data_IF_601691139638
#
_entry.id   IF_601691139638
#
_cell.length_a   1.000
_cell.length_b   1.000
_cell.length_c   1.000
_cell.angle_alpha   90.00
_cell.angle_beta   90.00
_cell.angle_gamma   90.00
#
_symmetry.space_group_name_H-M   'P 1'
#
loop_
_entity.id
_entity.type
_entity.pdbx_description
1 polymer ?
#
# COMPACT_ATOMS: atom_id res chain seq x y z
N UNK A 1 26.25 -22.57 29.38
CA UNK A 1 25.28 -21.42 29.69
C UNK A 1 24.50 -21.03 28.99
N UNK A 2 23.67 -22.46 28.18
CA UNK A 2 22.22 -22.48 27.49
C UNK A 2 20.67 -22.05 28.31
N UNK A 3 20.57 -22.65 29.47
CA UNK A 3 19.73 -22.93 30.49
C UNK A 3 18.73 -21.43 31.24
N UNK A 4 20.22 -20.70 31.08
CA UNK A 4 19.03 -19.26 31.80
C UNK A 4 18.76 -18.78 30.63
N UNK A 5 19.40 -18.62 29.65
CA UNK A 5 18.68 -17.66 28.81
C UNK A 5 17.34 -18.36 27.60
N UNK A 6 17.07 -19.51 27.75
CA UNK A 6 15.82 -20.49 27.51
C UNK A 6 14.83 -19.85 28.36
N UNK A 7 15.24 -19.81 29.78
CA UNK A 7 14.20 -19.60 31.04
C UNK A 7 13.84 -18.26 30.63
N UNK A 8 14.77 -16.79 30.70
CA UNK A 8 14.75 -15.69 30.58
C UNK A 8 13.28 -15.13 29.52
N UNK A 9 13.49 -15.84 28.29
CA UNK A 9 13.06 -15.77 26.47
C UNK A 9 11.17 -16.51 27.17
N UNK A 10 11.30 -17.38 27.60
CA UNK A 10 10.29 -17.93 28.48
C UNK A 10 9.28 -16.74 29.16
N UNK A 11 10.20 -16.56 30.00
CA UNK A 11 9.54 -15.58 31.35
C UNK A 11 8.67 -14.45 30.48
N UNK A 12 9.56 -13.53 29.51
CA UNK A 12 8.64 -12.43 28.74
C UNK A 12 7.92 -13.32 27.58
N UNK A 13 7.91 -14.18 27.18
CA UNK A 13 6.27 -14.82 26.23
C UNK A 13 5.69 -14.67 27.25
N UNK A 14 5.68 -14.81 28.47
CA UNK A 14 4.28 -15.24 29.55
C UNK A 14 3.83 -14.05 30.26
N UNK A 15 4.75 -12.92 30.41
CA UNK A 15 4.65 -11.79 31.03
C UNK A 15 3.67 -10.86 29.50
N UNK A 16 3.82 -10.83 27.90
CA UNK A 16 3.07 -11.05 27.01
C UNK A 16 1.98 -11.34 26.67
N UNK A 17 1.90 -12.81 27.01
CA UNK A 17 0.59 -13.50 27.18
C UNK A 17 -0.28 -13.03 27.99
N UNK A 18 -0.11 -12.86 28.86
CA UNK A 18 -0.82 -12.19 30.16
C UNK A 18 -1.17 -10.86 29.81
N UNK A 19 -0.34 -10.16 29.94
CA UNK A 19 -0.65 -8.25 29.59
C UNK A 19 -1.77 -8.13 28.49
N UNK A 20 -1.35 -8.99 26.62
CA UNK A 20 -2.37 -9.54 26.00
C UNK A 20 -4.13 -10.34 26.34
N UNK A 21 -3.62 -10.59 27.78
CA UNK A 21 -5.17 -11.37 28.25
C UNK A 21 -5.83 -10.02 29.01
N UNK A 22 -4.84 -9.43 29.73
CA UNK A 22 -5.70 -8.78 30.78
C UNK A 22 -6.31 -7.19 29.50
N UNK A 23 -5.39 -7.22 28.05
CA UNK A 23 -6.17 -6.12 26.88
C UNK A 23 -6.87 -6.91 26.59
N UNK A 24 -7.72 -7.93 26.40
CA UNK A 24 -8.65 -8.30 25.89
C UNK A 24 -9.93 -8.32 26.67
N UNK A 25 -9.19 -8.62 28.37
CA UNK A 25 -10.22 -9.16 29.18
C UNK A 25 -11.30 -7.60 29.44
N UNK A 26 -10.11 -6.76 29.47
CA UNK A 26 -10.57 -5.00 29.41
C UNK A 26 -11.56 -4.26 28.61
N UNK A 27 -11.42 -5.19 26.96
CA UNK A 27 -12.00 -4.96 25.67
C UNK A 27 -10.96 -3.24 25.32
N UNK A 28 -10.27 -3.30 25.87
CA UNK A 28 -9.29 -2.06 25.24
C UNK A 28 -9.11 -2.39 24.28
N UNK A 29 -8.06 -3.54 23.97
CA UNK A 29 -7.66 -4.16 22.93
C UNK A 29 -8.66 -4.20 21.40
N UNK A 30 -9.92 -4.56 21.95
CA UNK A 30 -10.91 -4.32 21.18
C UNK A 30 -11.10 -3.13 19.86
N UNK A 31 -11.30 -1.97 21.63
CA UNK A 31 -11.42 -0.70 20.81
C UNK A 31 -10.66 -0.06 19.86
N UNK A 32 -9.65 -0.67 20.46
CA UNK A 32 -7.84 0.06 19.90
C UNK A 32 -7.62 -0.54 18.14
N UNK A 33 -8.41 -1.85 18.03
CA UNK A 33 -8.22 -2.93 16.94
C UNK A 33 -9.49 -1.92 15.81
N UNK A 34 -10.62 -1.50 15.87
CA UNK A 34 -11.60 -0.92 15.64
C UNK A 34 -11.54 0.31 15.48
N UNK A 35 -10.56 1.06 16.14
CA UNK A 35 -9.91 2.59 15.82
C UNK A 35 -9.01 2.41 14.78
N UNK A 36 -7.99 1.47 14.84
CA UNK A 36 -6.97 1.23 13.68
C UNK A 36 -7.90 1.24 12.22
N UNK A 37 -8.99 0.15 12.36
CA UNK A 37 -9.32 -0.44 11.54
C UNK A 37 -9.93 0.85 10.43
N UNK A 38 -10.52 1.86 11.88
CA UNK A 38 -11.76 2.56 10.93
C UNK A 38 -10.48 3.99 10.29
N UNK A 39 -9.34 4.23 11.12
CA UNK A 39 -7.66 5.26 10.32
C UNK A 39 -7.28 4.63 9.74
N UNK A 40 -7.28 3.18 9.63
CA UNK A 40 -6.17 2.82 8.20
C UNK A 40 -6.87 1.59 7.90
N UNK A 41 -7.94 1.38 7.12
CA UNK A 41 -8.87 0.17 6.80
C UNK A 41 -8.12 -0.86 6.03
N UNK A 42 -6.78 -0.39 4.83
CA UNK A 42 -6.17 -1.27 4.25
C UNK A 42 -5.40 -2.11 5.00
N UNK A 43 -5.00 -1.87 6.11
CA UNK A 43 -4.14 -2.68 6.92
C UNK A 43 -4.91 -4.12 7.13
N UNK A 44 -6.34 -4.28 7.60
CA UNK A 44 -6.92 -5.16 7.81
C UNK A 44 -7.58 -5.31 6.69
N UNK A 45 -7.48 -5.35 5.52
CA UNK A 45 -8.05 -5.80 3.76
C UNK A 45 -7.57 -6.68 3.43
N UNK A 46 -8.24 -7.64 2.74
CA UNK A 46 -8.01 -9.05 2.26
C UNK A 46 -8.17 -8.25 0.23
N UNK A 47 -7.30 -9.15 -0.24
CA UNK A 47 -7.58 -9.07 -1.68
C UNK A 47 -8.65 -8.89 -1.91
N UNK A 48 -9.27 -7.99 -3.56
CA UNK A 48 -10.51 -8.01 -3.48
C UNK A 48 -11.56 -6.82 -3.17
N UNK A 49 -10.94 -6.36 -1.72
CA UNK A 49 -11.61 -5.23 -0.99
C UNK A 49 -11.44 -3.84 -1.92
N UNK A 50 -12.95 -3.43 -1.71
CA UNK A 50 -12.85 -2.05 -2.45
C UNK A 50 -12.98 -0.72 -1.75
N UNK A 51 -12.05 0.51 -1.68
CA UNK A 51 -12.33 1.19 -1.08
C UNK A 51 -12.75 2.81 -2.31
N UNK A 52 -12.93 3.11 -1.59
CA UNK A 52 -13.88 4.84 -2.03
C UNK A 52 -13.13 5.79 -1.87
N UNK A 53 -12.59 6.44 -2.41
CA UNK A 53 -12.06 7.81 -2.13
C UNK A 53 -12.38 8.79 -3.05
N UNK A 54 -13.14 9.58 -1.95
CA UNK A 54 -14.01 11.49 -2.53
C UNK A 54 -12.49 12.18 -2.82
N UNK A 55 -12.31 12.90 -3.77
CA UNK A 55 -11.97 13.91 -4.22
C UNK A 55 -12.15 14.94 -3.21
N UNK A 56 -11.63 16.18 -2.10
CA UNK A 56 -11.28 16.78 -1.76
C UNK A 56 -13.26 17.13 -1.67
N UNK A 57 -13.85 17.88 -0.41
CA UNK A 57 -15.48 18.61 -0.60
C UNK A 57 -15.32 19.43 -1.21
N UNK A 58 -14.31 20.11 -1.93
CA UNK A 58 -14.51 21.26 -2.72
C UNK A 58 -14.78 20.89 -3.93
N UNK A 59 -14.45 19.45 -4.53
CA UNK A 59 -14.74 19.16 -5.69
C UNK A 59 -16.00 17.68 -5.64
N UNK A 60 -17.15 18.53 -5.22
CA UNK A 60 -18.29 17.77 -5.21
C UNK A 60 -18.77 17.22 -6.49
N UNK A 61 -18.45 17.85 -7.67
CA UNK A 61 -18.66 17.88 -9.08
C UNK A 61 -18.40 16.03 -9.73
N UNK A 62 -17.35 15.31 -9.18
CA UNK A 62 -16.88 14.24 -9.73
C UNK A 62 -17.19 13.16 -8.61
N UNK A 63 -17.43 12.03 -9.67
CA UNK A 63 -17.67 11.04 -9.17
C UNK A 63 -16.70 10.34 -7.84
N UNK A 64 -16.73 9.50 -6.67
CA UNK A 64 -15.61 8.93 -5.93
C UNK A 64 -14.74 7.89 -7.41
N UNK A 65 -13.76 7.91 -6.96
CA UNK A 65 -12.82 7.17 -7.27
C UNK A 65 -12.83 5.24 -6.64
N UNK A 66 -12.88 4.35 -7.04
CA UNK A 66 -13.19 3.34 -6.52
C UNK A 66 -11.48 2.57 -6.91
N UNK A 67 -11.24 1.87 -5.77
CA UNK A 67 -10.10 1.16 -6.16
C UNK A 67 -10.41 -0.71 -5.20
N UNK A 68 -9.53 -1.28 -6.13
CA UNK A 68 -9.66 -2.99 -5.76
C UNK A 68 -8.38 -2.88 -4.72
N UNK A 69 -8.17 -3.24 -3.44
CA UNK A 69 -7.47 -3.91 -3.00
C UNK A 69 -6.30 -5.08 -3.32
N UNK A 70 -5.31 -5.29 -3.76
CA UNK A 70 -4.71 -6.58 -4.69
C UNK A 70 -3.57 -7.13 -3.85
N UNK A 71 -3.13 -6.66 -2.62
CA UNK A 71 -2.71 -7.17 -1.50
C UNK A 71 -1.36 -6.15 -1.71
N UNK A 72 0.12 -7.29 -1.25
CA UNK A 72 1.05 -6.39 -1.37
C UNK A 72 2.44 -6.78 -1.95
N UNK A 73 2.99 -6.03 -2.65
CA UNK A 73 4.47 -6.25 -3.13
C UNK A 73 4.85 -7.35 -2.93
N UNK A 74 5.52 -7.89 -3.85
CA UNK A 74 6.24 -8.96 -3.37
C UNK A 74 8.31 -8.12 -4.01
N UNK A 75 9.25 -8.29 -3.65
CA UNK A 75 10.25 -7.92 -3.78
C UNK A 75 10.72 -8.38 -5.32
N UNK A 76 10.77 -7.92 -6.50
CA UNK A 76 11.11 -8.40 -7.80
C UNK A 76 12.58 -8.07 -7.73
N UNK A 77 13.69 -8.85 -8.27
CA UNK A 77 14.76 -7.95 -8.51
C UNK A 77 14.65 -6.93 -9.72
N UNK A 78 15.52 -6.13 -9.84
CA UNK A 78 15.38 -4.91 -11.21
C UNK A 78 16.02 -5.95 -12.27
N UNK A 79 14.87 -5.83 -13.07
CA UNK A 79 15.14 -6.46 -14.32
C UNK A 79 16.06 -5.67 -15.34
N UNK A 80 17.15 -6.24 -15.04
CA UNK A 80 18.39 -5.93 -16.05
C UNK A 80 18.08 -5.50 -17.83
N UNK A 81 17.12 -5.51 -18.15
CA UNK A 81 16.75 -5.59 -19.84
C UNK A 81 15.99 -5.02 -20.83
N UNK A 82 15.29 -4.41 -19.94
CA UNK A 82 13.86 -3.67 -20.55
C UNK A 82 14.31 -2.04 -21.10
N UNK A 83 14.38 -2.66 -22.55
CA UNK A 83 14.73 -1.62 -23.58
C UNK A 83 13.36 -0.26 -23.66
N UNK A 84 13.42 0.72 -22.58
CA UNK A 84 12.23 1.10 -22.51
C UNK A 84 11.45 1.41 -24.23
N UNK A 85 10.26 1.70 -24.46
CA UNK A 85 10.02 2.16 -25.77
C UNK A 85 9.48 3.69 -26.16
N UNK A 86 10.42 3.94 -26.69
CA UNK A 86 10.75 5.67 -26.52
C UNK A 86 11.31 6.37 -26.05
N UNK A 87 12.42 5.86 -25.37
CA UNK A 87 13.73 6.40 -24.83
C UNK A 87 14.73 6.60 -25.73
N UNK A 88 15.16 7.77 -26.31
CA UNK A 88 16.23 7.70 -27.37
C UNK A 88 17.57 7.73 -26.47
N UNK A 89 18.15 7.33 -25.46
CA UNK A 89 18.49 7.66 -23.94
C UNK A 89 18.97 6.67 -23.67
N UNK A 90 19.90 6.30 -23.20
CA UNK A 90 20.95 4.28 -23.33
C UNK A 90 19.95 3.86 -21.71
N UNK A 91 20.40 2.48 -22.19
CA UNK A 91 19.66 1.55 -21.50
C UNK A 91 19.77 1.89 -19.64
N UNK A 92 18.30 2.34 -19.28
CA UNK A 92 18.10 2.84 -18.20
C UNK A 92 17.63 1.43 -17.30
N UNK A 93 18.31 1.25 -16.23
CA UNK A 93 17.41 0.19 -15.47
C UNK A 93 15.98 0.15 -15.16
N UNK A 94 15.17 -0.34 -15.45
CA UNK A 94 14.08 -0.42 -15.00
C UNK A 94 13.82 -0.14 -13.25
N UNK A 95 13.26 0.88 -12.27
CA UNK A 95 13.69 0.57 -11.16
C UNK A 95 12.44 -0.69 -10.48
N UNK A 96 12.86 -1.46 -10.22
CA UNK A 96 12.31 -2.78 -9.24
C UNK A 96 11.42 -1.95 -8.31
N UNK A 97 9.91 -3.07 -8.26
CA UNK A 97 8.80 -2.71 -7.66
C UNK A 97 9.38 -2.91 -5.98
N UNK A 98 9.43 -1.82 -5.12
CA UNK A 98 9.53 -2.01 -4.23
C UNK A 98 8.60 -2.82 -2.98
N UNK A 99 9.46 -3.90 -2.50
CA UNK A 99 8.71 -4.53 -1.47
C UNK A 99 7.56 -4.25 -0.34
N UNK A 100 6.51 -5.12 0.31
CA UNK A 100 5.27 -4.88 1.41
C UNK A 100 4.77 -3.53 0.63
N UNK A 101 4.58 -2.87 -0.25
CA UNK A 101 3.81 -1.88 -0.46
C UNK A 101 2.49 -2.37 -0.95
N UNK A 102 1.08 -1.50 -0.31
CA UNK A 102 0.25 -1.86 -1.14
C UNK A 102 -0.19 -2.02 -2.26
N UNK A 103 -0.81 -2.25 -2.89
CA UNK A 103 -1.32 -2.22 -4.43
C UNK A 103 -2.62 -2.50 -4.25
N UNK A 104 -3.17 -1.41 -5.73
CA UNK A 104 -4.46 -1.11 -6.08
C UNK A 104 -5.04 -1.31 -7.17
N UNK A 105 -5.84 -1.27 -7.65
CA UNK A 105 -6.25 -1.35 -9.23
C UNK A 105 -7.49 -0.18 -9.33
N UNK A 106 -7.01 1.13 -9.78
CA UNK A 106 -8.45 1.87 -10.42
C UNK A 106 -9.33 0.50 -11.22
N UNK A 107 -10.51 0.63 -10.70
CA UNK A 107 -11.74 0.28 -11.08
C UNK A 107 -13.52 0.87 -11.90
N UNK A 108 -13.03 2.28 -11.31
CA UNK A 108 -14.27 3.39 -11.30
C UNK A 108 -13.59 4.39 -10.90
N UNK A 109 -14.32 5.75 -11.82
CA UNK A 109 -13.70 7.12 -11.50
C UNK A 109 -13.19 7.21 -12.48
N UNK A 110 -12.81 9.31 -13.06
CA UNK A 110 -11.73 9.52 -13.69
C UNK A 110 -10.32 9.42 -13.22
N UNK A 111 -10.01 8.93 -12.09
CA UNK A 111 -8.59 9.99 -10.82
C UNK A 111 -7.72 8.90 -11.96
N UNK A 112 -7.17 7.89 -12.60
CA UNK A 112 -6.11 7.43 -12.99
C UNK A 112 -5.88 7.18 -14.25
N UNK A 113 -6.26 8.47 -15.37
CA UNK A 113 -6.51 8.15 -17.39
C UNK A 113 -5.20 9.24 -17.42
N UNK A 114 -4.89 8.99 -18.28
CA UNK A 114 -4.29 10.27 -19.16
C UNK A 114 -4.72 11.63 -19.36
N UNK A 115 -6.37 11.65 -18.66
CA UNK A 115 -6.61 12.84 -18.48
C UNK A 115 -6.84 12.71 -17.02
N UNK A 116 -6.04 13.06 -15.92
CA UNK A 116 -5.43 13.31 -14.74
C UNK A 116 -4.80 14.16 -14.73
N UNK A 117 -4.79 15.56 -15.78
CA UNK A 117 -4.48 16.81 -15.56
C UNK A 117 -5.31 17.75 -13.94
N UNK A 118 -5.92 16.86 -13.56
CA UNK A 118 -5.57 17.66 -12.61
C UNK A 118 -4.29 17.96 -11.48
N UNK A 119 -3.20 18.69 -12.20
CA UNK A 119 -2.48 19.26 -11.24
C UNK A 119 -2.67 19.79 -9.75
N UNK A 120 -3.73 19.11 -9.24
CA UNK A 120 -4.47 20.25 -7.76
C UNK A 120 -5.80 18.93 -7.79
N UNK A 121 -5.28 17.70 -7.07
CA UNK A 121 -6.19 17.08 -5.85
C UNK A 121 -6.83 16.09 -6.13
N UNK A 122 -5.97 14.91 -6.94
CA UNK A 122 -6.30 13.62 -6.82
C UNK A 122 -5.64 13.17 -6.15
N UNK A 123 -6.11 11.71 -5.92
CA UNK A 123 -5.36 10.71 -4.63
C UNK A 123 -4.04 10.67 -4.67
N UNK A 124 -3.17 10.78 -5.75
CA UNK A 124 -2.03 11.05 -5.77
C UNK A 124 -1.50 12.11 -5.53
N UNK A 125 -2.08 13.12 -5.88
CA UNK A 125 -1.89 14.60 -5.05
C UNK A 125 -1.37 15.00 -3.74
N UNK A 126 -3.13 14.49 -2.82
CA UNK A 126 -3.40 14.31 -1.91
C UNK A 126 -2.28 13.32 -0.61
N UNK A 127 -1.66 11.84 -1.90
CA UNK A 127 -0.64 11.62 -1.01
C UNK A 127 1.07 11.63 -1.33
N UNK A 128 0.82 12.96 -2.76
CA UNK A 128 1.82 13.24 -3.15
C UNK A 128 2.64 12.43 -3.60
N UNK A 129 2.53 11.18 -4.36
CA UNK A 129 2.57 10.08 -5.03
C UNK A 129 3.00 10.60 -6.78
N UNK A 130 4.07 11.77 -6.66
CA UNK A 130 4.90 11.83 -8.14
C UNK A 130 5.91 11.36 -7.82
N UNK A 131 6.91 11.07 -8.77
CA UNK A 131 6.50 10.91 -10.26
C UNK A 131 5.56 9.42 -10.34
N UNK A 132 4.15 9.02 -11.20
CA UNK A 132 3.66 8.29 -11.04
C UNK A 132 4.55 7.14 -11.39
N UNK A 133 5.62 6.90 -12.15
CA UNK A 133 6.46 5.66 -12.56
C UNK A 133 7.22 5.29 -11.25
N UNK A 134 7.29 6.00 -10.41
CA UNK A 134 7.52 5.73 -9.12
C UNK A 134 6.99 4.57 -7.83
N UNK A 135 5.71 4.46 -8.33
CA UNK A 135 4.36 3.95 -7.68
C UNK A 135 3.88 3.14 -8.97
N UNK A 136 4.33 2.43 -9.65
CA UNK A 136 3.95 1.19 -10.79
C UNK A 136 4.56 -0.21 -10.23
N UNK A 137 3.76 -0.80 -10.57
CA UNK A 137 3.90 -2.35 -10.47
C UNK A 137 4.35 -3.02 -11.79
N UNK A 138 5.89 -3.11 -11.22
CA UNK A 138 6.40 -4.13 -12.69
C UNK A 138 6.37 -5.66 -12.96
N UNK A 139 6.32 -6.01 -13.64
CA UNK A 139 6.34 -7.67 -13.81
C UNK A 139 7.98 -7.76 -14.24
N UNK A 140 8.28 -9.13 -14.21
CA UNK A 140 9.17 -9.48 -14.48
C UNK A 140 10.06 -9.29 -15.60
N UNK A 141 9.18 -9.01 -16.60
CA UNK A 141 9.48 -8.57 -17.94
C UNK A 141 9.47 -7.11 -18.02
N UNK A 142 9.04 -5.61 -17.32
CA UNK A 142 9.13 -4.91 -16.58
C UNK A 142 8.20 -4.35 -17.33
N UNK A 143 6.95 -4.62 -17.81
CA UNK A 143 5.58 -4.48 -18.14
C UNK A 143 4.96 -3.55 -16.91
N UNK A 144 4.44 -3.06 -16.82
CA UNK A 144 2.81 -2.66 -16.03
C UNK A 144 1.74 -2.47 -16.46
N UNK A 145 0.96 -2.27 -15.37
CA UNK A 145 -0.75 -2.48 -15.94
C UNK A 145 -0.75 -0.92 -15.44
N UNK A 146 -1.66 0.11 -16.60
CA UNK A 146 -1.66 1.70 -16.25
C UNK A 146 -2.29 1.75 -15.07
N UNK A 147 -3.85 0.91 -14.45
CA UNK A 147 -4.60 0.69 -13.55
C UNK A 147 -4.30 0.18 -12.19
N UNK A 148 -2.83 -0.40 -12.27
CA UNK A 148 -2.20 -0.78 -11.40
C UNK A 148 -1.33 0.14 -10.87
N UNK A 149 -1.43 0.14 -9.30
CA UNK A 149 0.17 1.38 -8.62
C UNK A 149 -0.03 0.33 -7.54
N UNK A 150 1.32 1.13 -6.71
CA UNK A 150 1.54 0.68 -5.39
C UNK A 150 1.59 2.14 -4.82
N UNK A 151 1.39 1.91 -3.14
CA UNK A 151 1.66 2.68 -2.57
C UNK A 151 2.82 2.37 -1.28
N UNK A 152 3.56 3.21 -0.40
CA UNK A 152 4.08 2.46 0.93
C UNK A 152 2.98 3.05 1.91
N UNK A 153 3.13 1.96 3.15
CA UNK A 153 2.21 2.07 4.18
C UNK A 153 2.19 2.91 4.81
N UNK A 154 3.34 3.74 4.89
CA UNK A 154 3.32 5.08 5.69
C UNK A 154 2.31 6.19 4.73
N UNK A 155 1.64 6.12 3.38
CA UNK A 155 1.38 6.75 2.64
C UNK A 155 -0.67 6.45 2.39
N UNK A 156 -1.10 5.66 3.25
CA UNK A 156 -2.23 5.20 3.27
C UNK A 156 -3.05 5.60 4.74
#
# INVERSE_FOLDING_TARGET
CDGALRVVLGIREADRIEALALLLKNGTLLAQIEEARQACPVLFAEPGDLFKHRLDERMQSYDPDVFEYLGRTVAEPPSQNVSKPGSNAGGGVTPATPANWLMFRHIEGVGIGNEYRAINGGVRDVIGAWPRRDYWVYDQDGNYEDDVFCLPPEKC
#
